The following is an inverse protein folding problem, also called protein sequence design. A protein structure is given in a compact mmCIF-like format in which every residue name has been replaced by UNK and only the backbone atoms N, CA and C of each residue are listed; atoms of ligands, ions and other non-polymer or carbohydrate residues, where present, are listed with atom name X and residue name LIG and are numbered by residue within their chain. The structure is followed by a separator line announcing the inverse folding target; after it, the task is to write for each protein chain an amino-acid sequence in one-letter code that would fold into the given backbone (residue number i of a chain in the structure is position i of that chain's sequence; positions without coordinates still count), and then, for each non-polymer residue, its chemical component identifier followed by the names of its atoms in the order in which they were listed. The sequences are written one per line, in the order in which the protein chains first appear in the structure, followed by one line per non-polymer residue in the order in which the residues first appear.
data_IF_116567200398
#
_entry.id   IF_116567200398
#
_cell.length_a   1.000
_cell.length_b   1.000
_cell.length_c   1.000
_cell.angle_alpha   90.00
_cell.angle_beta   90.00
_cell.angle_gamma   90.00
#
_symmetry.space_group_name_H-M   'P 1'
#
loop_
_entity.id
_entity.type
_entity.pdbx_description
1 polymer ?
#
# COMPACT_ATOMS: atom_id res chain seq x y z
N UNK A 1 -23.40 -2.59 -12.19
CA UNK A 1 -22.70 -3.13 -11.01
C UNK A 1 -21.53 -3.32 -11.48
N UNK A 2 -20.60 -2.82 -10.80
CA UNK A 2 -19.18 -2.01 -10.66
C UNK A 2 -18.88 -3.29 -10.42
N UNK A 3 -18.14 -4.26 -10.95
CA UNK A 3 -16.62 -5.35 -9.95
C UNK A 3 -15.65 -4.45 -10.04
N UNK A 4 -15.44 -3.61 -8.69
CA UNK A 4 -13.97 -3.16 -8.25
C UNK A 4 -13.28 -4.26 -8.27
N UNK A 5 -12.24 -4.28 -9.60
CA UNK A 5 -11.23 -4.74 -9.94
C UNK A 5 -9.92 -4.80 -9.13
N UNK A 6 -10.25 -5.38 -7.89
CA UNK A 6 -8.85 -4.93 -6.50
C UNK A 6 -8.28 -6.00 -7.31
N UNK A 7 -7.40 -6.11 -8.46
CA UNK A 7 -6.31 -6.61 -9.05
C UNK A 7 -5.03 -6.41 -8.36
N UNK A 8 -5.08 -7.50 -7.71
CA UNK A 8 -3.80 -8.06 -6.36
C UNK A 8 -2.81 -8.40 -7.56
N UNK A 9 -2.34 -7.35 -7.72
CA UNK A 9 -0.80 -7.39 -9.17
C UNK A 9 -1.11 -8.40 -10.42
N UNK A 10 -1.94 -7.73 -11.47
CA UNK A 10 -1.74 -8.81 -12.79
C UNK A 10 -0.37 -8.67 -12.80
N UNK A 11 -0.34 -10.22 -12.69
CA UNK A 11 1.54 -10.56 -13.26
C UNK A 11 2.10 -9.79 -14.23
N UNK A 12 0.76 -9.53 -15.09
CA UNK A 12 1.39 -8.80 -16.67
C UNK A 12 2.18 -7.54 -16.32
N UNK A 13 1.76 -7.02 -14.86
CA UNK A 13 2.22 -5.65 -14.80
C UNK A 13 3.81 -5.83 -14.74
N UNK A 14 4.09 -6.94 -13.96
CA UNK A 14 5.20 -7.40 -13.84
C UNK A 14 6.35 -8.11 -15.12
N UNK A 15 5.80 -7.83 -16.05
CA UNK A 15 6.08 -8.47 -17.71
C UNK A 15 6.42 -7.44 -18.33
N UNK A 16 6.06 -5.78 -18.72
CA UNK A 16 5.75 -5.06 -19.77
C UNK A 16 7.55 -4.34 -19.29
N UNK A 17 8.60 -5.01 -18.69
CA UNK A 17 9.97 -4.13 -18.67
C UNK A 17 10.72 -4.74 -19.77
N UNK A 18 9.81 -4.28 -21.36
CA UNK A 18 10.61 -4.15 -22.43
C UNK A 18 11.49 -2.86 -22.70
N UNK A 19 12.70 -2.70 -21.98
CA UNK A 19 13.11 -1.43 -22.65
C UNK A 19 14.36 -1.89 -21.86
N UNK A 20 15.42 -2.54 -21.76
CA UNK A 20 16.98 -2.14 -21.09
C UNK A 20 17.64 -3.06 -21.79
N UNK A 21 18.73 -2.22 -22.48
CA UNK A 21 20.00 -2.59 -22.16
C UNK A 21 20.89 -2.95 -21.33
N UNK A 22 21.74 -3.89 -21.08
CA UNK A 22 22.36 -4.43 -20.57
C UNK A 22 21.80 -4.57 -18.61
N UNK A 23 21.22 -5.17 -17.92
CA UNK A 23 20.98 -4.96 -16.54
C UNK A 23 21.88 -5.47 -16.03
N UNK A 24 22.46 -4.05 -15.21
CA UNK A 24 23.56 -4.42 -14.33
C UNK A 24 22.56 -5.02 -13.08
N UNK A 25 23.15 -6.41 -12.77
CA UNK A 25 22.37 -6.90 -11.51
C UNK A 25 22.22 -5.94 -10.58
N UNK A 26 20.80 -5.56 -9.73
CA UNK A 26 20.91 -4.85 -8.67
C UNK A 26 21.27 -5.26 -7.35
N UNK A 27 22.25 -5.04 -6.68
CA UNK A 27 22.85 -5.27 -5.74
C UNK A 27 21.80 -5.47 -4.29
N UNK A 28 20.92 -4.67 -4.73
CA UNK A 28 19.85 -4.81 -3.58
C UNK A 28 19.28 -6.16 -3.28
N UNK A 29 19.00 -6.84 -4.72
CA UNK A 29 18.55 -7.91 -4.59
C UNK A 29 19.75 -9.54 -4.00
N UNK A 30 20.47 -8.78 -4.35
CA UNK A 30 21.61 -9.95 -3.56
C UNK A 30 21.95 -9.58 -1.81
N UNK A 31 21.42 -8.20 -1.18
CA UNK A 31 21.05 -8.13 -0.12
C UNK A 31 19.99 -8.98 0.29
N UNK A 32 18.83 -8.69 -0.37
CA UNK A 32 17.80 -9.11 0.12
C UNK A 32 17.42 -10.70 0.03
N UNK A 33 17.96 -11.60 -0.78
CA UNK A 33 18.35 -12.87 -0.67
C UNK A 33 19.12 -13.11 0.48
N UNK A 34 20.25 -12.34 0.69
CA UNK A 34 21.24 -12.66 1.89
C UNK A 34 20.38 -12.78 3.40
N UNK A 35 19.76 -11.69 3.45
CA UNK A 35 18.88 -11.45 4.70
C UNK A 35 16.90 -12.44 4.73
N UNK A 36 16.69 -12.85 3.29
CA UNK A 36 15.66 -13.85 3.56
C UNK A 36 16.23 -14.98 3.97
N UNK A 37 17.42 -15.82 3.37
CA UNK A 37 18.22 -16.69 3.99
C UNK A 37 18.35 -16.88 5.52
N UNK A 38 18.72 -15.88 5.93
CA UNK A 38 18.95 -15.92 7.06
C UNK A 38 17.44 -16.53 7.85
N UNK A 39 16.44 -14.78 7.48
CA UNK A 39 15.08 -14.65 7.96
C UNK A 39 14.26 -16.66 7.96
N UNK A 40 15.00 -17.51 6.85
CA UNK A 40 14.12 -18.68 6.64
C UNK A 40 15.32 -20.16 7.69
N UNK A 41 15.66 -19.72 7.60
CA UNK A 41 16.93 -20.42 8.61
C UNK A 41 16.41 -20.10 9.90
N UNK A 42 16.28 -19.11 10.65
CA UNK A 42 15.64 -19.03 11.83
C UNK A 42 14.14 -19.50 11.85
N UNK A 43 13.40 -19.75 10.35
CA UNK A 43 11.86 -19.81 10.90
C UNK A 43 11.32 -20.83 9.64
N UNK A 44 12.57 -21.86 9.77
CA UNK A 44 12.57 -23.37 8.42
C UNK A 44 11.07 -23.91 8.83
N UNK A 45 10.34 -23.81 9.77
CA UNK A 45 8.96 -24.19 10.19
C UNK A 45 7.80 -23.43 9.99
N UNK A 46 7.59 -22.35 9.17
CA UNK A 46 7.16 -21.49 8.74
C UNK A 46 7.04 -21.58 7.57
N UNK A 47 5.63 -20.86 7.30
CA UNK A 47 4.66 -20.44 5.74
C UNK A 47 4.66 -19.33 5.84
N UNK A 48 5.03 -18.31 4.83
CA UNK A 48 4.97 -17.13 4.41
C UNK A 48 4.19 -16.86 3.27
N UNK A 49 3.17 -15.82 3.14
CA UNK A 49 2.96 -15.81 1.79
C UNK A 49 3.52 -14.77 0.97
N UNK A 50 3.41 -14.40 -0.05
CA UNK A 50 4.51 -13.54 -0.51
C UNK A 50 3.86 -11.73 -0.25
N UNK A 51 3.30 -11.22 -0.10
CA UNK A 51 2.79 -10.07 0.20
C UNK A 51 3.31 -10.17 1.81
N UNK A 52 2.87 -11.01 2.36
CA UNK A 52 3.60 -10.76 4.19
C UNK A 52 5.09 -10.53 3.86
N UNK A 53 5.98 -11.25 3.23
CA UNK A 53 7.34 -10.62 3.33
C UNK A 53 7.79 -9.57 2.62
N UNK A 54 7.08 -8.74 1.83
CA UNK A 54 6.55 -7.62 1.25
C UNK A 54 6.44 -6.59 2.05
N UNK A 55 5.58 -6.98 3.30
CA UNK A 55 4.99 -6.17 4.29
C UNK A 55 6.41 -6.31 5.16
N UNK A 56 7.03 -7.37 5.19
CA UNK A 56 7.83 -7.41 6.80
C UNK A 56 9.29 -6.39 6.49
N UNK A 57 9.67 -6.69 4.87
CA UNK A 57 10.84 -6.25 4.51
C UNK A 57 10.63 -4.82 4.05
N UNK A 58 9.94 -4.12 4.21
CA UNK A 58 9.34 -2.51 3.36
C UNK A 58 10.20 -1.77 3.77
N UNK A 59 10.58 -1.55 4.85
CA UNK A 59 11.72 -0.86 5.55
C UNK A 59 12.98 -0.63 4.99
N UNK A 60 13.26 -2.17 4.51
CA UNK A 60 14.29 -2.18 4.31
C UNK A 60 14.99 -2.33 2.28
N UNK A 61 13.74 -2.65 1.77
CA UNK A 61 13.81 -3.29 0.32
C UNK A 61 12.23 -2.83 -0.08
N UNK A 62 12.07 -2.08 -1.44
CA UNK A 62 11.15 -2.04 -2.14
C UNK A 62 10.26 -3.91 -2.26
N UNK A 63 8.76 -3.71 -2.46
CA UNK A 63 8.17 -5.02 -2.46
C UNK A 63 8.02 -5.82 -3.62
N UNK A 64 9.49 -5.35 -4.21
CA UNK A 64 9.65 -5.99 -6.25
C UNK A 64 10.60 -6.60 -5.96
N UNK A 65 11.62 -5.74 -4.81
CA UNK A 65 13.51 -6.23 -4.44
C UNK A 65 13.34 -7.51 -3.58
N UNK A 66 11.88 -7.29 -2.98
CA UNK A 66 11.82 -8.63 -1.56
C UNK A 66 11.14 -9.78 -3.16
N UNK A 67 10.19 -9.75 -3.54
CA UNK A 67 9.50 -10.75 -5.08
C UNK A 67 10.62 -11.07 -5.69
N UNK A 68 11.30 -10.32 -6.09
CA UNK A 68 12.63 -11.00 -7.11
C UNK A 68 13.59 -11.77 -6.31
N UNK A 69 13.90 -11.16 -5.36
CA UNK A 69 14.56 -12.25 -4.25
C UNK A 69 14.15 -13.56 -3.73
N UNK A 70 12.89 -13.13 -3.61
CA UNK A 70 11.84 -14.62 -2.99
C UNK A 70 11.87 -15.69 -4.41
N UNK A 71 11.96 -14.78 -5.50
CA UNK A 71 11.95 -15.92 -6.81
C UNK A 71 12.86 -16.64 -7.36
N UNK A 72 14.13 -15.59 -6.97
CA UNK A 72 15.26 -16.63 -6.92
C UNK A 72 15.93 -17.64 -5.53
N UNK A 73 15.13 -17.04 -5.27
CA UNK A 73 15.86 -18.47 -3.60
C UNK A 73 14.98 -19.51 -4.12
N UNK A 74 13.60 -19.27 -5.15
CA UNK A 74 12.63 -20.24 -4.96
C UNK A 74 13.84 -20.99 -6.46
N UNK A 75 14.13 -20.42 -7.39
CA UNK A 75 14.66 -20.80 -8.40
C UNK A 75 15.85 -22.25 -8.59
N UNK A 76 16.59 -21.30 -7.25
CA UNK A 76 17.83 -22.12 -7.03
C UNK A 76 17.21 -23.23 -5.51
N UNK A 77 15.99 -23.71 -5.57
CA UNK A 77 15.67 -24.71 -5.26
C UNK A 77 15.83 -24.44 -2.65
N UNK A 78 16.25 -23.18 -3.05
CA UNK A 78 16.31 -22.79 -1.19
C UNK A 78 15.20 -22.91 -0.60
N UNK A 79 14.17 -22.26 -1.07
CA UNK A 79 12.73 -22.21 -1.15
C UNK A 79 11.70 -22.65 -1.78
N UNK A 80 11.05 -23.56 -1.64
CA UNK A 80 9.84 -24.09 -2.39
C UNK A 80 8.70 -22.84 -2.04
N UNK A 81 7.86 -22.61 -2.94
CA UNK A 81 6.25 -22.34 -3.39
C UNK A 81 5.38 -23.07 -3.65
N UNK A 82 4.02 -22.13 -3.31
CA UNK A 82 2.78 -23.41 -3.37
C UNK A 82 1.56 -22.07 -3.65
N UNK A 83 0.89 -22.64 -4.98
CA UNK A 83 0.30 -21.44 -5.34
C UNK A 83 -1.38 -21.89 -4.96
N UNK A 84 -1.94 -20.94 -4.21
CA UNK A 84 -3.41 -21.72 -4.06
C UNK A 84 -4.67 -20.61 -4.44
N UNK A 85 -5.35 -20.94 -4.65
CA UNK A 85 -6.88 -20.29 -5.19
C UNK A 85 -7.45 -19.07 -4.14
N UNK A 86 -7.47 -17.89 -3.98
CA UNK A 86 -8.31 -16.99 -3.18
C UNK A 86 -9.52 -17.22 -3.53
N UNK A 87 -9.74 -16.29 -4.67
CA UNK A 87 -11.22 -15.87 -5.58
C UNK A 87 -10.89 -15.66 -6.80
N UNK A 88 -12.06 -15.94 -7.46
CA UNK A 88 -12.00 -16.32 -9.10
C UNK A 88 -10.67 -16.98 -9.48
N UNK A 89 -10.18 -15.93 -10.16
CA UNK A 89 -8.42 -16.35 -11.13
C UNK A 89 -7.06 -15.85 -9.89
N UNK A 90 -7.70 -15.11 -8.99
CA UNK A 90 -6.48 -15.07 -8.06
C UNK A 90 -6.11 -16.25 -7.54
N UNK A 91 -4.68 -15.69 -7.62
CA UNK A 91 -3.72 -16.60 -6.91
C UNK A 91 -3.23 -16.30 -5.66
N UNK A 92 -2.73 -16.89 -4.30
CA UNK A 92 -1.23 -15.79 -3.48
C UNK A 92 -0.67 -17.41 -3.65
N UNK A 93 0.88 -16.78 -3.88
CA UNK A 93 1.97 -17.47 -3.70
C UNK A 93 2.25 -17.54 -1.95
N UNK A 94 2.16 -18.83 -1.83
CA UNK A 94 2.49 -19.15 -0.36
C UNK A 94 4.33 -19.73 -0.38
N UNK A 95 5.28 -19.30 0.49
CA UNK A 95 6.96 -19.46 0.23
C UNK A 95 6.94 -20.43 1.91
N UNK A 96 8.42 -21.32 1.57
CA UNK A 96 8.79 -21.72 2.87
C UNK A 96 9.68 -22.52 2.61
N UNK A 97 10.74 -22.56 3.73
CA UNK A 97 12.03 -23.64 3.72
C UNK A 97 11.70 -24.65 3.12
N UNK A 98 12.70 -24.96 2.06
CA UNK A 98 12.82 -26.49 1.48
C UNK A 98 12.93 -27.65 2.26
N UNK A 99 12.93 -27.77 3.56
CA UNK A 99 12.90 -28.51 4.63
C UNK A 99 11.45 -28.53 5.42
N UNK A 100 11.02 -27.96 5.28
CA UNK A 100 9.43 -27.34 5.80
C UNK A 100 8.54 -28.71 4.99
N UNK A 101 8.23 -29.91 5.55
CA UNK A 101 7.48 -30.87 5.44
C UNK A 101 5.95 -30.78 5.80
N UNK A 102 5.46 -29.77 6.47
CA UNK A 102 4.23 -30.26 7.28
C UNK A 102 3.58 -29.03 7.45
N UNK A 103 3.93 -28.37 5.46
CA UNK A 103 3.47 -26.57 5.47
C UNK A 103 2.15 -26.78 5.25
N UNK A 104 0.67 -27.42 4.15
CA UNK A 104 -0.39 -27.58 4.00
C UNK A 104 -0.92 -26.83 4.67
N UNK A 105 -1.06 -27.32 6.33
CA UNK A 105 -2.17 -26.94 7.74
C UNK A 105 -1.59 -25.57 7.56
N UNK A 106 -0.60 -24.98 7.50
CA UNK A 106 -0.58 -23.70 8.06
C UNK A 106 -0.95 -22.73 6.75
N UNK A 107 -0.62 -22.70 5.39
CA UNK A 107 -1.23 -22.73 4.19
C UNK A 107 -2.61 -22.71 4.41
N UNK A 108 -3.56 -23.14 4.77
CA UNK A 108 -4.86 -23.62 5.22
C UNK A 108 -5.58 -22.32 5.77
N UNK A 109 -4.65 -22.47 6.83
CA UNK A 109 -5.31 -21.08 8.52
C UNK A 109 -4.66 -20.12 7.72
N UNK A 110 -3.57 -19.29 7.01
CA UNK A 110 -3.14 -18.46 6.50
C UNK A 110 -4.44 -17.97 5.51
N UNK A 111 -4.74 -19.00 4.47
CA UNK A 111 -5.56 -18.70 3.13
C UNK A 111 -7.17 -18.56 3.75
N UNK A 112 -7.24 -18.88 4.77
CA UNK A 112 -8.64 -18.70 5.81
C UNK A 112 -8.68 -17.61 5.88
N UNK A 113 -7.41 -16.73 6.72
CA UNK A 113 -7.53 -15.22 7.15
C UNK A 113 -8.14 -14.32 5.81
N UNK A 114 -6.67 -14.53 4.90
CA UNK A 114 -6.75 -13.87 3.62
C UNK A 114 -8.10 -13.66 2.67
N UNK A 115 -8.62 -14.63 2.96
CA UNK A 115 -10.03 -14.75 2.42
C UNK A 115 -11.10 -13.99 2.82
N UNK A 116 -11.05 -13.95 3.95
CA UNK A 116 -11.69 -12.73 4.68
C UNK A 116 -11.42 -11.36 4.88
N UNK A 117 -10.26 -10.78 4.75
CA UNK A 117 -10.04 -9.68 4.43
C UNK A 117 -10.03 -8.99 3.05
N UNK A 118 -9.55 -10.38 1.76
CA UNK A 118 -9.98 -10.23 0.38
C UNK A 118 -11.29 -10.23 0.29
N UNK A 119 -11.96 -10.26 0.78
CA UNK A 119 -13.64 -9.74 0.83
C UNK A 119 -13.83 -8.23 0.00
N UNK A 120 -14.23 -8.47 -0.33
CA UNK A 120 -14.04 -7.08 -1.42
C UNK A 120 -15.47 -5.96 -0.44
N UNK A 121 -16.29 -6.91 0.43
CA UNK A 121 -17.14 -5.51 1.38
C UNK A 121 -16.10 -5.07 2.47
N UNK A 122 -15.23 -6.00 2.84
CA UNK A 122 -14.03 -5.73 3.91
C UNK A 122 -13.37 -4.54 2.72
N UNK A 123 -12.44 -4.71 1.99
CA UNK A 123 -11.59 -4.76 0.54
C UNK A 123 -12.20 -2.97 0.92
N UNK A 124 -13.65 -2.50 -0.02
CA UNK A 124 -14.16 -1.07 0.19
C UNK A 124 -14.48 -0.72 1.57
N UNK A 125 -15.01 -1.49 2.71
CA UNK A 125 -14.54 -0.94 4.09
C UNK A 125 -13.52 -0.20 4.56
N UNK A 126 -12.51 -1.06 4.46
CA UNK A 126 -11.43 -0.38 5.00
C UNK A 126 -10.66 0.67 3.81
N UNK A 127 -10.87 0.82 2.89
CA UNK A 127 -10.44 2.24 1.98
C UNK A 127 -11.09 3.13 2.57
N UNK A 128 -12.58 3.07 2.60
CA UNK A 128 -13.85 4.29 3.20
C UNK A 128 -13.19 4.14 4.69
N UNK A 129 -12.66 3.54 5.77
CA UNK A 129 -12.69 3.63 7.06
C UNK A 129 -11.56 5.05 6.70
N UNK A 130 -10.41 4.44 6.32
CA UNK A 130 -8.86 5.35 5.88
C UNK A 130 -9.61 6.42 5.94
N UNK A 131 -10.43 6.74 4.55
CA UNK A 131 -11.20 8.26 3.94
C UNK A 131 -11.72 9.04 4.95
N UNK A 132 -12.62 8.39 5.54
CA UNK A 132 -12.93 9.21 7.17
C UNK A 132 -12.33 9.53 7.61
N UNK A 133 -11.41 8.47 8.53
CA UNK A 133 -10.92 9.02 9.37
C UNK A 133 -9.86 10.23 9.39
N UNK A 134 -9.22 9.99 8.54
CA UNK A 134 -8.17 11.15 8.02
C UNK A 134 -8.95 12.48 7.22
N UNK A 135 -9.89 12.37 7.21
CA UNK A 135 -10.71 13.44 6.35
C UNK A 135 -11.10 13.75 7.95
N UNK A 136 -11.65 13.06 8.61
CA UNK A 136 -12.36 13.88 9.98
C UNK A 136 -10.88 14.56 10.75
N UNK A 137 -9.92 13.88 10.76
CA UNK A 137 -8.80 14.35 11.53
C UNK A 137 -8.16 15.41 11.38
N UNK A 138 -8.61 15.99 9.58
CA UNK A 138 -7.96 17.37 9.39
C UNK A 138 -9.13 18.40 8.86
N UNK A 139 -10.16 18.04 9.28
CA UNK A 139 -10.94 19.08 9.43
C UNK A 139 -11.06 19.38 10.59
N UNK A 140 -11.05 18.45 11.82
CA UNK A 140 -10.85 19.01 13.39
C UNK A 140 -9.67 19.49 13.28
N UNK A 141 -8.79 20.03 12.57
CA UNK A 141 -7.33 20.72 12.71
C UNK A 141 -7.75 22.02 11.47
N UNK A 142 -8.92 22.19 11.67
CA UNK A 142 -9.58 23.47 10.75
C UNK A 142 -9.31 23.69 9.10
N UNK A 143 -9.22 22.47 8.56
CA UNK A 143 -8.67 22.75 7.18
C UNK A 143 -10.80 22.52 7.11
N UNK A 144 -10.69 23.53 5.50
CA UNK A 144 -12.57 23.51 5.19
C UNK A 144 -12.43 22.88 3.73
N UNK A 145 -13.36 22.12 4.37
CA UNK A 145 -13.93 20.63 2.76
C UNK A 145 -14.32 21.98 1.96
N UNK A 146 -13.65 21.45 0.11
CA UNK A 146 -13.83 21.53 -0.68
C UNK A 146 -14.25 21.02 -1.98
N UNK A 147 -14.39 19.75 -1.80
CA UNK A 147 -15.04 18.66 -2.22
C UNK A 147 -14.62 16.66 -1.88
N UNK A 148 -15.09 16.09 -2.24
CA UNK A 148 -15.42 14.78 -1.41
C UNK A 148 -15.52 14.14 -3.13
N UNK A 149 -14.74 13.14 -3.55
CA UNK A 149 -14.57 11.90 -4.22
C UNK A 149 -14.56 13.20 -5.73
N UNK A 150 -13.90 13.95 -6.41
CA UNK A 150 -14.02 14.81 -7.08
C UNK A 150 -12.73 15.07 -8.16
N UNK A 151 -13.04 15.70 -9.21
CA UNK A 151 -12.21 15.95 -10.28
C UNK A 151 -12.43 17.10 -10.79
N UNK A 152 -12.98 17.93 -9.96
CA UNK A 152 -12.68 19.74 -10.55
C UNK A 152 -12.48 20.32 -9.23
N UNK A 153 -12.05 21.29 -9.51
CA UNK A 153 -11.88 22.51 -8.18
C UNK A 153 -11.47 23.59 -8.65
N UNK A 154 -12.62 24.73 -7.97
CA UNK A 154 -12.36 26.88 -8.74
C UNK A 154 -12.39 26.32 -10.16
N UNK A 155 -14.05 25.61 -10.50
CA UNK A 155 -13.86 26.13 -12.19
C UNK A 155 -12.77 25.30 -13.26
N UNK A 156 -12.21 24.81 -12.81
CA UNK A 156 -11.15 23.54 -13.39
C UNK A 156 -11.34 21.99 -13.38
N UNK A 157 -11.51 21.38 -14.63
CA UNK A 157 -11.71 20.00 -14.31
C UNK A 157 -10.68 19.03 -14.95
N UNK A 158 -10.11 17.85 -14.69
CA UNK A 158 -9.52 16.63 -14.90
C UNK A 158 -10.78 15.87 -16.15
N UNK A 159 -10.10 15.89 -17.03
CA UNK A 159 -11.01 15.27 -18.32
C UNK A 159 -10.21 14.11 -18.92
N UNK A 160 -8.90 13.97 -18.58
CA UNK A 160 -8.18 13.07 -19.42
C UNK A 160 -8.50 11.46 -19.20
N UNK A 161 -8.49 11.17 -17.59
CA UNK A 161 -9.22 10.06 -17.20
C UNK A 161 -10.68 10.41 -16.32
N UNK A 162 -11.00 9.08 -15.84
CA UNK A 162 -11.71 8.68 -14.82
C UNK A 162 -11.72 9.16 -13.31
N UNK A 163 -10.62 9.02 -13.22
CA UNK A 163 -10.06 9.26 -12.08
C UNK A 163 -10.53 10.15 -11.17
N UNK A 164 -10.62 10.25 -10.11
CA UNK A 164 -11.10 11.55 -8.69
C UNK A 164 -10.33 11.43 -7.94
N UNK A 165 -9.74 12.78 -7.08
CA UNK A 165 -9.54 12.83 -5.53
C UNK A 165 -10.36 12.42 -4.61
N UNK A 166 -9.89 11.56 -3.32
CA UNK A 166 -10.67 11.22 -2.21
C UNK A 166 -11.23 12.72 -1.65
N UNK A 167 -10.55 13.60 -1.69
CA UNK A 167 -11.33 14.77 -1.08
C UNK A 167 -10.52 15.87 -1.15
N UNK A 168 -10.89 17.11 -1.37
CA UNK A 168 -9.97 18.38 -1.05
C UNK A 168 -10.55 19.33 -0.66
N UNK A 169 -9.05 19.59 0.71
CA UNK A 169 -9.17 20.43 1.45
C UNK A 169 -8.47 21.93 1.21
N UNK A 170 -8.82 23.10 2.06
CA UNK A 170 -7.77 23.72 2.28
C UNK A 170 -7.94 24.46 3.54
N UNK A 171 -6.68 25.22 3.88
CA UNK A 171 -6.53 26.24 4.99
C UNK A 171 -5.12 26.98 4.81
N UNK A 172 -5.76 28.10 5.38
CA UNK A 172 -4.60 29.26 5.08
C UNK A 172 -4.20 29.82 3.83
N UNK A 173 -5.46 29.41 3.05
CA UNK A 173 -5.21 29.48 1.53
C UNK A 173 -4.35 28.96 0.98
N UNK A 174 -4.27 27.66 1.38
CA UNK A 174 -3.57 26.72 0.54
C UNK A 174 -4.51 25.54 0.13
N UNK A 175 -4.69 24.87 -0.93
CA UNK A 175 -5.49 24.11 -1.00
C UNK A 175 -5.12 22.42 -1.43
N UNK A 176 -5.52 21.54 -0.95
CA UNK A 176 -4.77 20.08 -1.23
C UNK A 176 -5.59 19.17 -1.67
N UNK A 177 -5.39 18.76 -3.25
CA UNK A 177 -5.55 16.90 -3.66
C UNK A 177 -5.17 16.26 -2.87
N UNK A 178 -6.42 15.22 -2.28
CA UNK A 178 -5.78 14.43 -1.55
C UNK A 178 -6.42 13.18 -2.05
N UNK A 179 -5.19 11.87 -1.51
CA UNK A 179 -5.35 10.63 -2.07
C UNK A 179 -5.00 9.83 -0.70
N UNK A 180 -5.65 8.69 -0.70
CA UNK A 180 -5.94 8.04 0.87
C UNK A 180 -5.69 6.34 0.14
N UNK A 181 -4.64 5.92 0.55
CA UNK A 181 -3.76 4.50 0.21
C UNK A 181 -3.95 3.53 1.37
N UNK A 182 -5.07 2.89 1.82
CA UNK A 182 -4.73 1.72 3.05
C UNK A 182 -4.55 0.29 2.32
N UNK A 183 -3.84 0.39 1.63
CA UNK A 183 -3.40 -1.19 1.12
C UNK A 183 -2.16 -1.44 1.47
N UNK A 184 -2.17 -2.82 1.70
CA UNK A 184 -0.72 -3.28 2.08
C UNK A 184 0.02 -3.29 1.24
N UNK A 185 -0.03 -3.64 -0.64
CA UNK A 185 0.39 -3.50 -1.28
C UNK A 185 0.91 -1.61 -1.35
N UNK A 186 2.02 -1.26 -2.89
CA UNK A 186 2.29 0.38 -2.79
C UNK A 186 0.87 0.69 -3.65
N UNK A 187 0.55 2.22 -3.73
CA UNK A 187 -0.01 2.31 -5.37
C UNK A 187 0.43 1.77 -6.46
N UNK A 188 -0.07 1.92 -7.49
CA UNK A 188 0.02 1.71 -8.64
C UNK A 188 0.77 2.62 -9.41
N UNK A 189 2.23 2.72 -9.93
CA UNK A 189 2.41 3.74 -10.21
C UNK A 189 1.89 5.05 -11.25
N UNK A 190 1.16 4.30 -12.00
CA UNK A 190 0.04 4.98 -13.29
C UNK A 190 -0.94 5.84 -12.35
N UNK A 191 -1.53 5.28 -11.47
CA UNK A 191 -2.53 5.79 -10.60
C UNK A 191 -1.98 7.04 -9.83
N UNK A 192 -0.53 6.80 -9.21
CA UNK A 192 0.47 7.87 -8.83
C UNK A 192 0.76 9.22 -9.91
N UNK A 193 0.47 8.76 -10.72
CA UNK A 193 1.34 9.73 -11.62
C UNK A 193 0.09 10.35 -12.22
N UNK A 194 -1.03 9.67 -12.62
CA UNK A 194 -2.09 10.44 -12.55
C UNK A 194 -2.82 11.30 -11.92
N UNK A 195 -2.75 10.67 -10.08
CA UNK A 195 -3.49 11.99 -9.31
C UNK A 195 -2.28 13.03 -9.47
N UNK A 196 -0.97 12.84 -9.67
CA UNK A 196 -0.07 13.93 -9.10
C UNK A 196 -0.19 15.43 -10.42
N UNK A 197 -0.47 14.62 -11.84
CA UNK A 197 -1.03 15.43 -12.56
C UNK A 197 -2.15 16.43 -12.78
N UNK A 198 -2.87 15.04 -12.07
CA UNK A 198 -4.72 15.86 -11.83
C UNK A 198 -4.54 17.53 -10.64
N UNK A 199 -3.71 16.49 -9.58
CA UNK A 199 -3.09 18.06 -8.75
C UNK A 199 -2.80 19.05 -9.45
N UNK A 200 -1.79 18.86 -10.44
CA UNK A 200 -0.82 20.08 -11.28
C UNK A 200 -2.16 20.96 -12.23
N UNK A 201 -3.11 20.17 -12.91
CA UNK A 201 -4.05 20.85 -13.87
C UNK A 201 -5.03 21.82 -12.79
N UNK A 202 -5.70 21.16 -11.70
CA UNK A 202 -6.51 21.87 -11.07
C UNK A 202 -5.82 23.07 -9.83
N UNK A 203 -4.32 23.00 -9.94
CA UNK A 203 -3.37 23.87 -9.18
C UNK A 203 -3.84 23.74 -7.12
N UNK A 204 -3.35 22.49 -7.26
CA UNK A 204 -3.69 21.81 -5.78
C UNK A 204 -2.54 21.46 -5.23
N UNK A 205 -1.93 21.47 -4.17
CA UNK A 205 -1.03 20.86 -3.16
C UNK A 205 -1.35 19.66 -3.35
N UNK A 206 -0.54 18.36 -3.82
CA UNK A 206 -0.93 16.78 -3.63
C UNK A 206 -0.63 16.76 -2.39
N UNK A 207 -1.05 16.27 -1.66
CA UNK A 207 -1.34 15.42 -0.42
C UNK A 207 -1.68 13.90 -0.02
N UNK A 208 -0.96 13.10 0.07
CA UNK A 208 -0.93 11.41 -0.36
C UNK A 208 -0.63 10.73 1.09
N UNK A 209 -1.79 10.21 1.92
CA UNK A 209 -1.61 9.62 2.70
C UNK A 209 -2.25 7.86 2.79
N UNK A 210 -1.04 7.21 2.51
CA UNK A 210 -0.34 5.73 2.56
C UNK A 210 0.24 5.35 3.54
N UNK A 211 -0.35 4.23 3.87
CA UNK A 211 -0.16 3.12 4.57
C UNK A 211 2.00 3.22 4.59
N UNK A 212 2.04 2.68 3.27
CA UNK A 212 3.51 3.00 2.63
C UNK A 212 3.48 3.08 1.30
N UNK A 213 5.32 3.76 1.28
CA UNK A 213 5.29 3.92 -0.06
C UNK A 213 6.74 4.24 -0.45
N UNK A 214 6.90 3.90 -1.81
CA UNK A 214 8.46 4.19 -1.90
C UNK A 214 9.33 5.20 -1.97
N UNK A 215 10.46 5.16 -1.62
CA UNK A 215 11.61 7.02 -1.70
C UNK A 215 11.43 7.65 -2.85
N UNK A 216 11.38 6.83 -3.86
CA UNK A 216 10.74 7.20 -5.12
C UNK A 216 9.83 7.90 -5.45
N UNK A 217 8.34 7.33 -5.03
CA UNK A 217 7.39 7.77 -5.25
C UNK A 217 7.30 9.38 -4.10
N UNK A 218 7.09 9.11 -2.93
CA UNK A 218 7.95 10.36 -1.98
C UNK A 218 8.36 11.51 -2.68
N UNK A 219 9.58 11.24 -3.32
CA UNK A 219 10.26 12.26 -3.83
C UNK A 219 9.58 12.89 -5.39
N UNK A 220 8.82 12.10 -5.97
CA UNK A 220 7.62 12.57 -7.05
C UNK A 220 7.02 13.88 -6.51
N UNK A 221 6.00 12.90 -5.07
CA UNK A 221 5.09 14.01 -4.18
C UNK A 221 5.85 15.12 -3.99
N UNK A 222 6.90 15.41 -3.40
CA UNK A 222 7.68 16.48 -2.99
C UNK A 222 8.03 17.37 -3.90
N UNK A 223 8.58 16.58 -4.95
CA UNK A 223 8.65 17.75 -6.45
C UNK A 223 7.87 18.25 -6.98
N UNK A 224 6.97 17.93 -6.26
CA UNK A 224 5.20 18.76 -6.53
C UNK A 224 5.11 19.53 -5.71
N UNK A 225 5.77 20.08 -4.41
CA UNK A 225 5.07 20.92 -3.41
C UNK A 225 4.30 20.39 -2.71
N UNK A 226 4.11 18.90 -2.81
CA UNK A 226 3.03 18.17 -1.64
C UNK A 226 3.78 17.62 -0.64
N UNK A 227 2.92 16.56 -0.47
CA UNK A 227 3.52 16.20 1.01
C UNK A 227 2.93 14.63 0.93
N UNK A 228 3.97 13.79 1.20
CA UNK A 228 3.56 12.32 1.69
C UNK A 228 3.50 11.74 2.60
N UNK A 229 2.29 11.44 3.78
CA UNK A 229 1.84 11.20 4.77
C UNK A 229 1.93 9.66 4.66
N UNK A 230 2.72 9.30 5.90
CA UNK A 230 3.14 7.41 5.91
C UNK A 230 2.70 7.17 7.05
N UNK A 231 1.70 6.11 7.27
CA UNK A 231 0.98 6.24 8.78
C UNK A 231 1.14 4.36 8.68
N UNK A 232 2.16 3.24 7.92
CA UNK A 232 2.58 2.29 8.51
C UNK A 232 1.28 1.03 8.61
N UNK A 233 0.37 1.16 9.61
CA UNK A 233 -0.47 0.33 9.80
C UNK A 233 -1.79 0.53 8.77
N UNK A 234 -2.61 -0.97 8.14
CA UNK A 234 -3.33 -0.94 7.59
C UNK A 234 -5.11 -0.97 8.71
N UNK A 235 -5.49 0.31 8.54
CA UNK A 235 -6.70 0.59 8.71
C UNK A 235 -8.13 -0.47 8.98
N UNK A 236 -8.77 -0.86 9.38
CA UNK A 236 -10.19 -1.58 9.68
C UNK A 236 -11.48 -0.31 9.80
N UNK A 237 -12.25 -1.28 9.43
CA UNK A 237 -13.44 -0.33 9.84
C UNK A 237 -13.48 -0.38 11.47
N UNK A 238 -14.54 0.48 12.50
CA UNK A 238 -14.40 0.05 13.61
C UNK A 238 -15.30 -1.48 14.07
N UNK A 239 -15.26 -2.29 14.94
CA UNK A 239 -15.85 -3.36 15.32
C UNK A 239 -15.22 -5.05 14.42
N UNK A 240 -14.37 -4.70 13.84
CA UNK A 240 -13.43 -5.89 12.84
C UNK A 240 -12.43 -6.33 13.75
N UNK A 241 -12.67 -5.83 15.30
CA UNK A 241 -11.61 -6.16 16.51
C UNK A 241 -10.79 -7.81 16.13
N UNK A 242 -11.90 -8.85 15.52
CA UNK A 242 -11.95 -10.47 15.72
C UNK A 242 -10.58 -10.50 14.07
N UNK A 243 -11.43 -9.90 13.36
CA UNK A 243 -10.90 -10.27 11.97
C UNK A 243 -9.24 -9.29 12.10
N UNK A 244 -9.12 -8.28 12.30
CA UNK A 244 -7.90 -7.52 13.30
C UNK A 244 -6.54 -8.63 13.57
N UNK A 245 -7.40 -9.12 14.90
CA UNK A 245 -6.89 -10.26 15.58
C UNK A 245 -6.16 -11.18 15.06
N UNK A 246 -6.95 -11.56 14.39
CA UNK A 246 -6.62 -13.06 13.47
C UNK A 246 -5.68 -12.84 12.12
N UNK A 247 -5.54 -11.46 11.47
CA UNK A 247 -4.79 -10.97 10.58
C UNK A 247 -3.26 -11.10 11.49
N UNK A 248 -3.04 -9.94 12.59
CA UNK A 248 -2.30 -9.82 13.30
C UNK A 248 -1.40 -11.59 14.13
N UNK A 249 -1.55 -12.47 14.17
CA UNK A 249 -1.75 -13.30 14.96
C UNK A 249 -1.32 -14.42 14.20
N UNK A 250 -2.16 -14.81 12.93
CA UNK A 250 -1.87 -15.76 11.66
C UNK A 250 -0.92 -15.32 10.67
N UNK A 251 -0.98 -14.02 10.60
CA UNK A 251 -0.02 -13.06 9.52
C UNK A 251 1.24 -12.07 9.45
N UNK A 252 0.98 -12.02 10.89
CA UNK A 252 2.03 -10.68 11.67
C UNK A 252 2.04 -9.00 10.82
N UNK A 253 0.81 -9.15 10.03
CA UNK A 253 0.65 -7.78 9.56
C UNK A 253 0.41 -6.71 10.44
N UNK A 254 0.69 -5.51 10.08
CA UNK A 254 0.52 -4.22 10.81
C UNK A 254 -0.85 -3.62 10.49
N UNK A 255 -1.76 -4.48 10.95
CA UNK A 255 -3.23 -3.81 11.14
C UNK A 255 -3.54 -3.44 12.26
N UNK A 256 -4.51 -2.40 12.37
CA UNK A 256 -5.14 -2.08 13.29
C UNK A 256 -6.93 -1.81 13.03
N UNK A 257 -7.79 -1.47 14.42
CA UNK A 257 -9.06 -0.59 14.23
C UNK A 257 -9.12 0.31 14.96
N UNK A 258 -9.00 1.72 14.63
CA UNK A 258 -8.34 2.95 15.05
C UNK A 258 -9.64 3.33 15.39
N UNK A 259 -10.07 4.06 16.19
CA UNK A 259 -11.31 4.67 16.58
C UNK A 259 -11.06 6.69 15.86
N UNK A 260 -9.53 6.77 15.52
CA UNK A 260 -9.50 8.07 14.91
C UNK A 260 -7.68 7.70 15.31
N UNK A 261 -7.77 8.58 13.96
CA UNK A 261 -5.48 8.32 13.81
C UNK A 261 -4.82 9.40 14.53
N UNK A 262 -4.05 8.66 15.00
CA UNK A 262 -2.87 9.46 16.04
C UNK A 262 -2.54 10.84 16.10
N UNK A 263 -2.60 11.56 16.57
CA UNK A 263 -2.54 13.19 16.51
C UNK A 263 -1.25 13.05 16.28
N UNK A 264 0.35 12.38 16.47
CA UNK A 264 1.42 12.58 15.93
C UNK A 264 1.76 12.47 14.51
N UNK A 265 0.72 12.15 13.70
CA UNK A 265 0.60 11.23 12.21
C UNK A 265 0.14 12.80 11.43
N UNK A 266 -0.88 13.31 12.10
CA UNK A 266 -1.42 14.97 11.40
C UNK A 266 -0.21 15.83 12.28
N UNK A 267 -0.20 15.77 13.21
CA UNK A 267 1.41 16.85 13.79
C UNK A 267 2.37 17.12 12.76
N UNK A 268 2.89 16.32 12.48
CA UNK A 268 3.84 15.99 11.20
C UNK A 268 3.53 17.07 9.92
N UNK A 269 2.47 16.88 9.39
CA UNK A 269 1.55 17.19 8.51
C UNK A 269 1.29 18.83 8.67
N UNK A 270 0.85 19.04 9.51
CA UNK A 270 0.49 20.66 10.56
C UNK A 270 2.24 21.17 10.74
N UNK A 271 3.04 20.95 10.94
CA UNK A 271 4.36 21.47 11.23
C UNK A 271 4.58 21.85 9.83
N UNK A 272 4.66 20.95 8.33
CA UNK A 272 5.23 20.88 7.25
C UNK A 272 4.69 21.88 6.39
N UNK A 273 3.51 22.13 6.90
CA UNK A 273 2.02 22.71 6.28
C UNK A 273 2.23 24.21 6.58
N UNK A 274 2.62 24.58 8.25
CA UNK A 274 2.87 25.97 8.63
C UNK A 274 4.30 26.43 8.22
N UNK A 275 5.49 25.64 8.00
CA UNK A 275 6.67 25.73 7.23
C UNK A 275 6.55 25.87 5.62
N UNK A 276 5.60 25.65 5.06
CA UNK A 276 5.34 25.95 3.67
C UNK A 276 4.06 26.26 3.40
N UNK A 277 3.31 27.75 4.09
CA UNK A 277 2.27 27.82 3.69
C UNK A 277 3.05 29.59 2.75
N UNK A 278 3.71 30.00 3.22
CA UNK A 278 4.39 31.11 2.96
C UNK A 278 5.28 31.03 1.80
N UNK A 279 5.71 29.50 1.41
CA UNK A 279 6.72 29.38 -0.10
C UNK A 279 6.12 29.38 -1.26
#
# INVERSE_FOLDING_TARGET
MLIADYDFYDISDLLNEEQLGEYRRDIKIDEAKARLRKFFEDRCENVFYMQQLEVFFEKEFFHWITGKAVNELVATGFLHAEEVPLLGFTRVKFVFHHKHRYYKRQIKRCIEVIRQYSDPNIAIACGRQAEVLFFNALVNRGFLSRGQDTNEYRGKRWTWTEHRLDFIIEKDGVAYGTEVKNTLGYIPREELEVKLDMCDCLRLKPLFIMRASPKDYNHKVIKRGGYAMIFEVQVYPFGQDGLVRRIRNILGLPVDCPRAIPEGIIDRFMRWHEKTKNM
#
